data_IF_887763425916
#
_entry.id   IF_887763425916
#
_cell.length_a   1.000
_cell.length_b   1.000
_cell.length_c   1.000
_cell.angle_alpha   90.00
_cell.angle_beta   90.00
_cell.angle_gamma   90.00
#
_symmetry.space_group_name_H-M   'P 1'
#
loop_
_entity.id
_entity.type
_entity.pdbx_description
1 polymer ?
#
# COMPACT_ATOMS: atom_id res chain seq x y z
N UNK A 1 -29.39 -18.87 6.01
CA UNK A 1 -28.86 -18.47 5.04
C UNK A 1 -27.56 -19.45 4.84
N UNK A 2 -26.84 -19.88 3.71
CA UNK A 2 -25.96 -20.92 2.95
C UNK A 2 -24.86 -19.94 3.24
N UNK A 3 -23.58 -20.00 3.49
CA UNK A 3 -22.65 -19.53 3.45
C UNK A 3 -22.28 -19.16 1.67
N UNK A 4 -21.92 -17.86 1.30
CA UNK A 4 -21.53 -17.94 -0.46
C UNK A 4 -20.82 -19.07 -0.71
N UNK A 5 -20.25 -19.71 -1.82
CA UNK A 5 -19.38 -20.28 -1.94
C UNK A 5 -19.25 -19.70 -3.44
N UNK A 6 -17.85 -19.74 -3.74
CA UNK A 6 -17.12 -18.84 -4.90
C UNK A 6 -16.96 -20.62 -5.18
N UNK A 7 -17.19 -20.89 -6.77
CA UNK A 7 -17.24 -21.96 -7.17
C UNK A 7 -15.50 -21.85 -7.75
N UNK A 8 -15.06 -22.86 -8.41
CA UNK A 8 -13.52 -22.88 -8.86
C UNK A 8 -13.40 -22.40 -10.52
N UNK A 9 -14.30 -22.46 -11.01
CA UNK A 9 -14.91 -21.98 -12.27
C UNK A 9 -14.94 -20.06 -12.27
N UNK A 10 -15.80 -19.70 -11.09
CA UNK A 10 -15.85 -18.29 -11.00
C UNK A 10 -14.90 -17.82 -10.01
N UNK A 11 -14.00 -18.58 -9.54
CA UNK A 11 -13.14 -17.93 -9.52
C UNK A 11 -11.56 -17.81 -10.35
N UNK A 12 -11.53 -19.07 -11.06
CA UNK A 12 -10.47 -19.10 -12.26
C UNK A 12 -11.02 -17.88 -13.40
N UNK A 13 -12.47 -17.31 -13.50
CA UNK A 13 -13.06 -16.36 -14.55
C UNK A 13 -12.73 -14.79 -13.57
N UNK A 14 -12.24 -15.06 -12.56
CA UNK A 14 -12.17 -13.82 -11.88
C UNK A 14 -10.72 -13.33 -12.22
N UNK A 15 -10.73 -11.72 -13.02
CA UNK A 15 -10.11 -10.84 -13.67
C UNK A 15 -9.15 -10.16 -12.52
N UNK A 16 -8.76 -10.96 -11.82
CA UNK A 16 -8.03 -10.55 -10.17
C UNK A 16 -6.67 -9.43 -10.12
N UNK A 17 -6.96 -8.04 -10.45
CA UNK A 17 -5.70 -7.45 -10.03
C UNK A 17 -4.47 -7.56 -9.37
N UNK A 18 -3.84 -6.86 -9.37
CA UNK A 18 -2.53 -7.11 -8.33
C UNK A 18 -2.51 -6.05 -7.07
N UNK A 19 -2.31 -6.47 -5.66
CA UNK A 19 -1.93 -5.53 -4.81
C UNK A 19 -0.37 -5.63 -3.99
N UNK A 20 0.25 -4.65 -3.81
CA UNK A 20 1.59 -4.83 -3.46
C UNK A 20 2.19 -3.46 -2.83
N UNK A 21 3.24 -3.70 -2.57
CA UNK A 21 4.26 -2.40 -1.66
C UNK A 21 5.35 -2.13 -2.43
N UNK A 22 5.93 -1.44 -2.46
CA UNK A 22 7.71 -0.96 -3.23
C UNK A 22 7.91 -0.37 -2.01
N UNK A 23 9.22 -1.37 -1.62
CA UNK A 23 9.78 -0.51 -0.36
C UNK A 23 11.28 -0.24 -0.95
N UNK A 24 11.75 0.75 -0.43
CA UNK A 24 12.99 1.39 -1.28
C UNK A 24 13.46 2.77 -0.10
N UNK A 25 14.98 3.05 0.14
CA UNK A 25 15.43 4.08 0.20
C UNK A 25 15.34 5.45 -0.52
N UNK A 26 14.73 6.69 0.40
CA UNK A 26 14.90 7.87 -0.36
C UNK A 26 15.45 8.19 -1.32
N UNK A 27 15.27 8.76 -2.47
CA UNK A 27 15.76 8.89 -3.68
C UNK A 27 16.24 7.84 -4.90
N UNK A 28 15.80 6.49 -4.57
CA UNK A 28 15.78 5.32 -5.17
C UNK A 28 15.20 5.35 -6.36
N UNK A 29 14.09 6.47 -6.99
CA UNK A 29 12.91 6.52 -7.92
C UNK A 29 11.56 5.82 -7.93
N UNK A 30 11.36 5.66 -6.59
CA UNK A 30 9.87 4.70 -6.32
C UNK A 30 8.92 5.78 -7.15
N UNK A 31 8.76 6.80 -7.15
CA UNK A 31 7.65 8.04 -7.63
C UNK A 31 8.00 7.77 -9.30
N UNK A 32 8.71 7.84 -9.93
CA UNK A 32 9.11 7.57 -11.08
C UNK A 32 8.65 6.20 -11.65
N UNK A 33 8.41 5.23 -11.01
CA UNK A 33 8.01 4.45 -11.46
C UNK A 33 6.92 4.33 -12.33
N UNK A 34 6.13 5.28 -11.92
CA UNK A 34 4.80 6.10 -12.39
C UNK A 34 4.87 5.97 -13.94
N UNK A 35 6.13 6.95 -13.95
CA UNK A 35 6.27 6.86 -16.08
C UNK A 35 6.61 5.65 -16.80
N UNK A 36 6.31 4.43 -16.03
CA UNK A 36 6.65 2.92 -16.50
C UNK A 36 4.78 2.50 -16.62
N UNK A 37 3.91 3.37 -15.69
CA UNK A 37 2.73 2.79 -16.39
C UNK A 37 1.64 3.47 -17.49
N UNK A 38 0.56 3.29 -17.97
CA UNK A 38 -0.27 3.71 -18.69
C UNK A 38 -0.82 5.07 -17.93
N UNK A 39 -0.62 6.44 -18.17
CA UNK A 39 -0.71 7.65 -17.31
C UNK A 39 -2.72 7.95 -17.28
N UNK A 40 -3.29 7.24 -18.51
CA UNK A 40 -4.52 8.09 -18.66
C UNK A 40 -5.90 6.89 -17.68
N UNK A 41 -5.04 5.75 -17.38
CA UNK A 41 -5.43 4.68 -16.77
C UNK A 41 -4.72 4.36 -15.11
N UNK A 42 -4.32 5.51 -15.01
CA UNK A 42 -3.43 5.33 -13.40
C UNK A 42 -3.78 6.76 -12.66
N UNK A 43 -4.05 6.60 -11.38
CA UNK A 43 -4.43 7.69 -10.27
C UNK A 43 -3.28 7.68 -9.38
N UNK A 44 -2.64 8.50 -9.23
CA UNK A 44 -1.48 8.85 -8.36
C UNK A 44 -2.38 9.54 -7.35
N UNK A 45 -1.94 9.35 -6.11
CA UNK A 45 -2.50 9.59 -4.45
C UNK A 45 -1.22 9.97 -4.05
N UNK A 46 -1.01 11.00 -4.49
CA UNK A 46 0.32 11.73 -3.58
C UNK A 46 0.20 12.86 -2.07
N UNK A 47 0.79 12.00 -1.28
CA UNK A 47 0.79 12.41 0.27
C UNK A 47 1.87 13.14 0.37
N UNK A 48 2.80 12.92 -0.23
CA UNK A 48 4.66 13.52 -0.04
C UNK A 48 4.97 15.13 -0.62
N UNK A 49 3.72 15.56 -1.93
CA UNK A 49 4.15 16.64 -2.48
C UNK A 49 5.64 16.37 -3.17
N UNK A 50 5.47 14.67 -3.96
CA UNK A 50 6.92 14.34 -4.41
C UNK A 50 6.39 14.31 -6.02
N UNK A 51 5.50 15.41 -6.40
CA UNK A 51 5.13 15.25 -8.23
C UNK A 51 6.59 15.56 -8.75
N UNK A 52 7.07 16.44 -8.33
CA UNK A 52 7.87 16.89 -8.86
C UNK A 52 9.23 15.88 -9.62
N UNK A 53 9.44 14.77 -9.55
CA UNK A 53 9.81 13.65 -10.30
C UNK A 53 8.93 13.28 -11.48
N UNK A 54 7.57 13.26 -11.46
CA UNK A 54 6.80 12.95 -12.21
C UNK A 54 5.97 14.81 -13.30
N UNK A 55 6.48 15.62 -12.68
CA UNK A 55 5.35 16.84 -13.40
C UNK A 55 5.13 16.55 -14.58
N UNK A 56 6.15 16.41 -15.56
CA UNK A 56 5.47 15.61 -16.99
C UNK A 56 4.65 14.48 -17.69
N UNK A 57 4.49 13.61 -16.51
CA UNK A 57 4.03 12.46 -16.56
C UNK A 57 2.40 13.00 -16.79
N UNK A 58 1.92 13.03 -17.41
CA UNK A 58 0.16 13.44 -17.46
C UNK A 58 -1.04 12.19 -16.90
N UNK A 59 -0.49 12.43 -15.38
CA UNK A 59 -1.62 11.21 -14.72
C UNK A 59 -2.63 12.21 -13.89
N UNK A 60 -3.44 12.01 -13.51
CA UNK A 60 -4.53 12.15 -12.34
C UNK A 60 -3.94 12.14 -11.37
N UNK A 61 -4.46 13.20 -10.48
CA UNK A 61 -3.52 12.99 -9.18
C UNK A 61 -4.60 13.79 -7.88
N UNK A 62 -4.78 12.94 -7.10
CA UNK A 62 -5.29 13.41 -5.56
C UNK A 62 -4.69 13.76 -4.66
N UNK A 63 -4.49 14.35 -3.74
CA UNK A 63 -3.55 15.01 -2.51
C UNK A 63 -4.05 15.33 -1.37
N UNK A 64 -4.37 13.67 -0.86
CA UNK A 64 -4.69 13.44 1.06
C UNK A 64 -3.81 14.26 1.71
N UNK A 65 -4.51 15.02 2.65
CA UNK A 65 -3.25 16.03 3.69
C UNK A 65 -3.78 15.38 5.29
N UNK A 66 -4.51 14.73 5.29
CA UNK A 66 -5.00 14.31 6.78
C UNK A 66 -5.65 12.86 7.19
N UNK A 67 -5.65 11.95 7.62
CA UNK A 67 -5.63 10.84 8.09
C UNK A 67 -7.22 10.34 7.59
N UNK A 68 -8.40 11.06 7.88
CA UNK A 68 -9.81 11.16 7.82
C UNK A 68 -9.58 11.18 6.06
N UNK A 69 -8.79 11.85 5.47
CA UNK A 69 -9.02 11.82 4.15
C UNK A 69 -8.63 11.19 3.37
N UNK A 70 -7.06 10.47 4.09
CA UNK A 70 -6.71 9.28 3.65
C UNK A 70 -7.72 7.77 3.92
N UNK A 71 -8.32 7.91 4.91
CA UNK A 71 -9.35 7.02 4.78
C UNK A 71 -10.62 6.74 4.51
N UNK A 72 -10.80 8.00 3.98
CA UNK A 72 -12.31 8.25 3.13
C UNK A 72 -11.69 7.52 1.78
N UNK A 73 -10.87 8.30 1.06
CA UNK A 73 -10.14 8.15 0.01
C UNK A 73 -10.20 6.42 -0.11
N UNK A 74 -9.63 5.58 0.49
CA UNK A 74 -9.61 3.91 0.74
C UNK A 74 -10.94 3.37 0.61
N UNK A 75 -12.27 4.08 1.51
CA UNK A 75 -13.30 3.58 1.23
C UNK A 75 -14.25 4.44 0.40
N UNK A 76 -13.82 5.05 -0.03
CA UNK A 76 -14.61 5.67 -1.93
C UNK A 76 -13.89 4.65 -2.94
N UNK A 77 -12.74 4.29 -3.19
CA UNK A 77 -12.06 3.52 -4.10
C UNK A 77 -12.41 2.19 -3.91
N UNK A 78 -12.84 1.71 -2.92
CA UNK A 78 -12.75 0.27 -2.13
C UNK A 78 -14.33 0.08 -2.19
N UNK A 79 -14.93 0.69 -1.69
CA UNK A 79 -16.05 0.09 -1.78
C UNK A 79 -16.26 -0.14 0.21
N UNK A 80 -17.79 -0.03 0.77
CA UNK A 80 -18.43 -0.91 1.68
C UNK A 80 -17.54 -2.29 2.26
N UNK A 81 -17.43 -2.54 3.89
CA UNK A 81 -17.37 -3.81 4.11
C UNK A 81 -18.86 -3.48 4.62
N UNK A 82 -19.50 -4.77 4.08
CA UNK A 82 -21.13 -4.81 4.83
C UNK A 82 -20.96 -6.04 6.05
N UNK A 83 -19.81 -6.11 6.46
CA UNK A 83 -19.67 -7.24 7.78
C UNK A 83 -19.42 -6.09 8.98
N UNK A 84 -19.27 -4.84 8.77
CA UNK A 84 -19.10 -3.94 9.60
C UNK A 84 -19.83 -2.84 10.19
N UNK A 85 -19.99 -2.85 11.49
CA UNK A 85 -21.17 -1.97 12.09
C UNK A 85 -21.00 -0.61 11.88
N UNK A 86 -21.94 0.14 11.42
CA UNK A 86 -22.38 1.32 11.12
C UNK A 86 -21.39 2.58 11.94
N UNK A 87 -20.79 1.88 12.91
CA UNK A 87 -19.83 2.95 13.92
C UNK A 87 -18.42 3.20 13.32
N UNK A 88 -18.33 1.73 12.51
CA UNK A 88 -16.62 1.30 12.31
C UNK A 88 -16.48 2.36 10.51
N UNK A 89 -14.83 1.95 10.45
CA UNK A 89 -14.69 2.88 9.21
C UNK A 89 -14.55 1.39 8.31
N UNK A 90 -14.86 2.04 6.82
CA UNK A 90 -15.28 1.06 5.59
C UNK A 90 -16.72 0.51 5.76
N UNK A 91 -17.56 0.42 6.68
CA UNK A 91 -19.01 0.47 6.84
C UNK A 91 -19.88 0.87 5.89
N UNK A 92 -20.95 0.10 5.68
CA UNK A 92 -22.11 1.07 4.53
C UNK A 92 -22.44 2.53 4.93
N UNK A 93 -22.70 2.68 6.26
CA UNK A 93 -22.85 3.90 6.72
C UNK A 93 -21.63 4.80 6.53
N UNK A 94 -20.26 4.62 6.15
CA UNK A 94 -19.19 5.45 6.25
C UNK A 94 -18.89 5.25 4.73
N UNK A 95 -19.36 4.85 3.90
CA UNK A 95 -19.29 4.80 2.41
C UNK A 95 -20.32 5.58 2.28
N UNK A 96 -21.45 5.52 2.50
CA UNK A 96 -22.29 6.30 1.70
C UNK A 96 -22.14 8.00 2.45
N UNK A 97 -22.04 8.51 3.39
CA UNK A 97 -21.03 9.57 3.64
C UNK A 97 -20.09 10.17 2.90
N UNK A 98 -19.15 9.29 2.52
CA UNK A 98 -18.15 9.58 1.46
C UNK A 98 -18.72 9.88 0.54
N UNK A 99 -19.68 8.90 -0.11
CA UNK A 99 -20.71 9.34 -1.78
C UNK A 99 -20.77 10.51 -1.69
N UNK A 100 -22.15 10.93 -0.41
CA UNK A 100 -22.33 12.20 -0.66
C UNK A 100 -21.31 12.99 -0.62
N UNK A 101 -20.22 13.36 -0.10
CA UNK A 101 -19.12 14.12 0.17
C UNK A 101 -19.04 14.26 -1.19
N UNK A 102 -17.91 13.28 -1.40
CA UNK A 102 -17.25 13.42 -2.94
C UNK A 102 -18.04 12.96 -4.36
N UNK A 103 -18.66 12.80 -4.54
CA UNK A 103 -19.77 12.10 -5.32
C UNK A 103 -20.06 10.43 -5.95
N UNK A 104 -19.92 10.43 -7.03
CA UNK A 104 -20.17 8.99 -7.52
C UNK A 104 -19.06 8.35 -7.67
N UNK A 105 -18.58 7.42 -7.12
CA UNK A 105 -17.53 6.39 -7.29
C UNK A 105 -16.81 5.84 -8.79
N UNK A 106 -18.25 5.77 -9.49
CA UNK A 106 -18.47 5.73 -11.00
C UNK A 106 -17.66 6.00 -11.55
N UNK A 107 -16.96 7.87 -11.38
CA UNK A 107 -16.01 8.49 -11.89
C UNK A 107 -14.78 7.77 -11.98
N UNK A 108 -14.22 7.49 -10.94
CA UNK A 108 -13.08 6.55 -10.65
C UNK A 108 -13.14 5.34 -11.98
N UNK A 109 -14.20 5.01 -12.17
CA UNK A 109 -14.17 3.81 -13.34
C UNK A 109 -12.78 3.42 -14.12
N UNK A 110 -12.04 4.86 -14.58
CA UNK A 110 -11.36 4.99 -15.79
C UNK A 110 -10.03 4.50 -15.27
N UNK A 111 -9.61 4.62 -14.06
CA UNK A 111 -8.72 4.39 -13.15
C UNK A 111 -8.57 2.46 -13.09
N UNK A 112 -7.35 1.86 -13.75
CA UNK A 112 -7.28 0.77 -14.07
C UNK A 112 -5.76 0.58 -12.77
N UNK A 113 -5.13 1.55 -12.62
CA UNK A 113 -4.03 1.69 -11.24
C UNK A 113 -4.33 2.69 -10.48
N UNK A 114 -4.23 2.48 -9.26
CA UNK A 114 -4.15 3.40 -8.21
C UNK A 114 -2.57 3.24 -7.42
N UNK A 115 -1.95 4.05 -7.48
CA UNK A 115 -0.31 4.17 -6.91
C UNK A 115 -0.51 5.43 -5.66
N UNK A 116 -0.48 4.70 -5.09
CA UNK A 116 -0.62 5.54 -3.27
C UNK A 116 1.34 5.36 -3.26
N UNK A 117 1.49 6.87 -2.73
CA UNK A 117 3.03 7.84 -2.41
C UNK A 117 2.55 8.47 -0.88
N UNK A 118 2.55 8.39 -0.10
CA UNK A 118 3.29 6.86 0.29
C UNK A 118 2.70 6.51 2.17
N UNK A 119 2.73 5.36 1.85
CA UNK A 119 2.46 4.66 3.39
C UNK A 119 3.09 4.77 4.47
N UNK A 120 4.29 5.64 4.25
CA UNK A 120 5.52 6.54 5.33
C UNK A 120 4.60 7.50 5.84
N UNK A 121 3.94 8.78 4.85
CA UNK A 121 3.38 9.46 5.40
C UNK A 121 2.03 9.58 5.34
N UNK A 122 1.09 8.47 5.22
CA UNK A 122 0.09 7.98 5.55
C UNK A 122 0.07 7.31 6.71
N UNK A 123 1.52 6.51 7.34
CA UNK A 123 1.48 6.25 9.02
C UNK A 123 1.61 7.27 9.88
N UNK A 124 2.56 8.29 9.37
CA UNK A 124 2.92 9.76 10.15
C UNK A 124 1.25 10.61 10.57
N UNK A 125 0.90 10.51 9.06
CA UNK A 125 -0.38 11.57 9.41
C UNK A 125 -1.86 10.92 10.35
N UNK A 126 -1.74 8.82 10.73
CA UNK A 126 -2.59 8.35 11.20
C UNK A 126 -2.00 7.80 12.83
N UNK A 127 -0.84 8.73 12.84
CA UNK A 127 -0.36 8.59 14.89
C UNK A 127 -0.27 10.15 14.81
N UNK A 128 -0.16 11.21 13.97
CA UNK A 128 -0.53 12.46 14.46
C UNK A 128 -2.25 12.88 14.88
N UNK A 129 -2.92 11.88 14.02
CA UNK A 129 -4.47 11.97 14.28
C UNK A 129 -4.83 10.93 15.09
N UNK A 130 -4.00 10.03 15.74
CA UNK A 130 -4.66 9.12 16.81
C UNK A 130 -4.25 9.53 17.95
N UNK A 131 -3.34 10.94 18.25
CA UNK A 131 -2.54 11.60 19.07
C UNK A 131 -3.52 12.14 19.87
N UNK A 132 -4.75 12.74 18.78
CA UNK A 132 -5.48 13.74 18.43
C UNK A 132 -7.02 12.84 19.48
N UNK A 133 -7.29 11.37 19.42
CA UNK A 133 -8.42 10.69 19.90
C UNK A 133 -8.32 10.24 21.40
N UNK A 134 -9.80 10.37 21.79
CA UNK A 134 -9.87 10.40 23.16
C UNK A 134 -9.14 8.82 23.78
N UNK A 135 -9.06 7.69 22.70
CA UNK A 135 -7.70 6.90 23.20
C UNK A 135 -6.37 6.96 23.26
N UNK A 136 -5.84 8.31 22.93
CA UNK A 136 -4.72 8.89 23.55
C UNK A 136 -4.73 9.22 24.56
N UNK A 137 -5.79 9.49 26.03
CA UNK A 137 -5.73 9.71 26.70
C UNK A 137 -6.45 8.73 28.23
N UNK A 138 -5.43 9.11 29.12
CA UNK A 138 -5.91 7.98 30.20
C UNK A 138 -7.37 8.34 30.80
N UNK A 139 -8.28 7.47 30.72
CA UNK A 139 -9.37 7.75 31.59
C UNK A 139 -9.51 8.03 32.93
N UNK A 140 -8.80 7.40 33.74
CA UNK A 140 -8.33 8.02 35.20
C UNK A 140 -7.51 9.60 35.60
N UNK A 141 -6.92 10.05 34.72
CA UNK A 141 -6.06 11.06 34.93
C UNK A 141 -6.17 12.39 33.53
N UNK A 142 -6.47 11.96 32.19
CA UNK A 142 -6.90 12.37 31.50
C UNK A 142 -5.68 12.88 30.84
N UNK A 143 -4.31 12.34 31.19
CA UNK A 143 -3.35 12.88 30.57
C UNK A 143 -3.01 12.02 29.66
N UNK A 144 -1.77 12.37 27.91
CA UNK A 144 -1.82 11.84 27.04
C UNK A 144 -1.16 10.29 27.59
N UNK A 145 -1.53 9.00 26.87
CA UNK A 145 -1.27 7.64 26.78
C UNK A 145 -0.96 7.77 25.48
N UNK A 146 0.49 6.99 25.25
CA UNK A 146 1.37 6.76 24.22
C UNK A 146 0.75 5.35 23.97
N UNK A 147 0.48 4.63 25.16
CA UNK A 147 0.46 3.26 24.32
C UNK A 147 -1.20 3.18 23.52
N UNK A 148 -2.09 4.17 24.37
CA UNK A 148 -3.34 4.20 23.78
C UNK A 148 -3.31 4.60 22.29
N UNK A 149 -2.31 5.61 21.97
CA UNK A 149 -2.22 6.39 20.86
C UNK A 149 -1.62 5.45 19.71
N UNK A 150 -0.86 5.12 20.02
CA UNK A 150 0.04 3.88 19.14
C UNK A 150 -0.80 2.26 19.05
N UNK A 151 -1.99 2.25 20.06
CA UNK A 151 -2.79 1.29 19.68
C UNK A 151 -3.44 0.71 18.55
N UNK A 152 -4.19 2.52 19.07
CA UNK A 152 -5.32 3.15 17.61
C UNK A 152 -4.72 3.25 16.59
N UNK A 153 -2.89 4.04 16.59
CA UNK A 153 -2.18 3.71 15.33
C UNK A 153 -2.20 2.64 14.49
N UNK A 154 -1.69 1.72 15.29
CA UNK A 154 -1.75 0.45 14.85
C UNK A 154 -2.64 -0.40 14.00
N UNK A 155 -4.23 -0.12 14.58
CA UNK A 155 -5.68 -0.37 14.25
C UNK A 155 -6.02 0.35 13.10
N UNK A 156 -5.75 1.04 13.20
CA UNK A 156 -6.27 2.32 11.89
C UNK A 156 -5.68 2.03 11.03
N UNK A 157 -4.07 1.91 10.87
CA UNK A 157 -3.59 1.63 10.01
C UNK A 157 -3.03 0.22 8.89
N UNK A 158 -3.43 -0.90 9.99
CA UNK A 158 -4.10 -2.05 9.56
C UNK A 158 -5.50 -2.01 8.84
N UNK A 159 -6.01 -1.36 9.35
CA UNK A 159 -7.95 -1.31 8.66
C UNK A 159 -7.41 -0.66 7.15
N UNK A 160 -6.56 0.46 7.32
CA UNK A 160 -6.38 0.96 5.74
C UNK A 160 -5.70 -0.04 4.64
N UNK A 161 -4.63 -0.27 5.40
CA UNK A 161 -3.74 -1.43 4.52
C UNK A 161 -5.03 -3.02 3.71
N UNK A 162 -5.82 -3.40 4.46
CA UNK A 162 -6.50 -3.75 4.88
C UNK A 162 -7.59 -3.97 3.50
N UNK A 163 -8.15 -2.34 3.67
CA UNK A 163 -8.92 -2.02 3.00
C UNK A 163 -8.75 -2.07 1.40
N UNK A 164 -7.53 -1.34 1.37
CA UNK A 164 -6.90 -1.16 -0.14
C UNK A 164 -6.32 -2.68 -1.12
N UNK A 165 -5.92 -3.79 -0.01
CA UNK A 165 -5.89 -5.26 -0.12
C UNK A 165 -7.07 -6.28 -0.87
N UNK A 166 -8.25 -5.44 -0.40
CA UNK A 166 -9.88 -6.10 -1.06
C UNK A 166 -9.61 -5.41 -2.16
N UNK A 167 -9.61 -3.95 -3.01
CA UNK A 167 -9.53 -3.83 -3.96
C UNK A 167 -9.61 -4.77 -5.04
N UNK A 168 -10.46 -5.69 -5.73
CA UNK A 168 -10.09 -6.64 -6.91
C UNK A 168 -9.96 -5.87 -7.99
N UNK A 169 -10.80 -4.84 -8.32
CA UNK A 169 -11.23 -4.15 -9.44
C UNK A 169 -10.18 -3.58 -9.76
N UNK A 170 -8.87 -2.79 -9.37
CA UNK A 170 -7.88 -2.14 -9.41
C UNK A 170 -6.59 -2.66 -9.49
N UNK A 171 -5.53 -2.35 -10.25
CA UNK A 171 -3.98 -2.92 -9.35
C UNK A 171 -3.54 -1.55 -8.04
N UNK A 172 -3.29 -2.47 -7.32
CA UNK A 172 -3.29 -1.30 -5.96
C UNK A 172 -1.59 -1.24 -5.93
N UNK A 173 -0.57 -0.11 -6.09
CA UNK A 173 0.50 -0.34 -5.63
C UNK A 173 0.79 0.98 -4.69
N UNK A 174 1.29 0.98 -3.57
CA UNK A 174 1.78 1.60 -2.47
C UNK A 174 3.18 1.54 -2.27
N UNK A 175 3.88 2.83 -2.66
CA UNK A 175 5.39 2.88 -1.84
C UNK A 175 5.25 3.20 -0.62
N UNK A 176 6.73 3.08 0.00
CA UNK A 176 7.57 3.41 1.11
C UNK A 176 8.66 3.28 1.32
N UNK A 177 9.20 3.96 2.65
CA UNK A 177 10.82 3.84 2.37
C UNK A 177 10.88 3.35 3.32
N UNK A 178 12.07 2.39 3.06
CA UNK A 178 12.80 1.00 3.05
C UNK A 178 13.98 2.01 4.71
N UNK A 179 13.53 1.41 5.81
CA UNK A 179 14.54 1.77 6.77
C UNK A 179 16.04 0.62 7.01
N UNK A 180 17.04 1.04 6.79
CA UNK A 180 17.95 -0.23 7.03
C UNK A 180 18.54 0.17 8.84
N UNK A 181 18.89 -0.62 9.60
CA UNK A 181 19.35 -0.75 11.13
C UNK A 181 20.34 -1.94 11.28
N UNK A 182 21.10 -1.66 11.73
CA UNK A 182 21.68 -2.81 12.87
C UNK A 182 21.08 -3.17 13.75
N UNK A 183 20.83 -5.13 13.75
CA UNK A 183 20.71 -5.83 15.13
C UNK A 183 21.65 -6.17 16.19
N UNK A 184 21.51 -6.79 17.43
CA UNK A 184 22.44 -6.55 18.14
C UNK A 184 23.33 -7.89 17.72
N UNK A 185 23.43 -8.41 16.77
CA UNK A 185 24.53 -8.80 16.15
C UNK A 185 25.61 -7.98 15.31
N UNK A 186 24.77 -6.78 15.23
CA UNK A 186 25.57 -6.15 13.61
C UNK A 186 25.44 -6.43 12.55
N UNK A 187 24.26 -7.25 12.17
CA UNK A 187 23.36 -7.76 11.01
C UNK A 187 22.52 -6.46 10.20
N UNK A 188 22.55 -6.29 9.31
CA UNK A 188 21.77 -5.31 8.47
C UNK A 188 20.09 -5.94 8.61
N UNK A 189 19.17 -5.41 9.05
CA UNK A 189 18.01 -5.45 8.95
C UNK A 189 17.22 -4.32 8.55
N UNK A 190 16.32 -4.99 7.53
CA UNK A 190 15.39 -3.51 6.77
C UNK A 190 13.86 -4.28 7.03
N UNK A 191 13.18 -2.97 7.10
CA UNK A 191 11.84 -2.75 7.73
C UNK A 191 11.09 -1.70 7.40
N UNK A 192 9.99 -1.71 6.79
CA UNK A 192 9.39 -0.78 6.28
C UNK A 192 9.56 0.59 7.61
N UNK A 193 9.86 1.81 6.84
CA UNK A 193 9.65 3.01 8.03
C UNK A 193 8.01 3.28 8.36
N UNK A 194 7.64 2.85 9.34
CA UNK A 194 6.31 3.24 9.61
C UNK A 194 6.33 3.47 11.11
N UNK A 195 5.95 4.12 11.68
CA UNK A 195 6.02 4.80 13.06
C UNK A 195 4.84 3.41 14.12
N UNK A 196 5.41 3.14 15.28
CA UNK A 196 5.28 1.79 15.56
C UNK A 196 5.27 0.48 15.28
N UNK A 197 5.76 -0.33 15.62
CA UNK A 197 6.07 -2.32 15.56
C UNK A 197 4.92 -2.85 14.33
N UNK A 198 3.65 -2.39 15.38
CA UNK A 198 2.56 -4.03 14.76
C UNK A 198 2.30 -3.28 13.14
N UNK A 199 2.01 -2.49 12.53
CA UNK A 199 2.03 -2.25 10.88
C UNK A 199 3.02 -2.58 10.34
N UNK A 200 3.74 -2.31 10.56
CA UNK A 200 5.32 -3.07 9.90
C UNK A 200 5.08 -4.25 9.79
N UNK A 201 5.18 -5.18 10.91
CA UNK A 201 5.01 -6.34 11.08
C UNK A 201 4.36 -7.41 10.38
N UNK A 202 2.91 -6.66 10.44
CA UNK A 202 1.90 -7.13 9.54
C UNK A 202 1.66 -6.71 8.14
N UNK A 203 2.34 -5.94 7.80
CA UNK A 203 2.21 -5.59 6.03
C UNK A 203 2.61 -7.04 5.16
N UNK A 204 3.54 -7.09 5.36
CA UNK A 204 3.77 -8.44 4.49
C UNK A 204 2.68 -9.44 4.63
N UNK A 205 1.88 -9.61 5.51
CA UNK A 205 0.64 -10.59 5.66
C UNK A 205 -0.30 -9.98 4.75
N UNK A 206 -0.50 -9.24 4.97
CA UNK A 206 -1.67 -7.94 4.18
C UNK A 206 -1.35 -8.18 2.65
N UNK A 207 -0.49 -7.38 2.28
CA UNK A 207 -0.53 -7.37 0.79
C UNK A 207 -0.13 -8.63 0.17
N UNK A 208 -0.42 -8.81 -1.15
CA UNK A 208 0.01 -9.80 -2.12
C UNK A 208 1.38 -9.71 -2.77
N UNK A 209 2.32 -8.45 -2.84
CA UNK A 209 3.16 -8.47 -3.34
C UNK A 209 4.33 -7.30 -2.09
N UNK A 210 5.01 -7.66 -1.64
CA UNK A 210 5.79 -7.11 -1.19
C UNK A 210 7.43 -7.16 -2.45
N UNK A 211 8.06 -5.53 -2.39
CA UNK A 211 8.76 -5.59 -3.56
C UNK A 211 10.09 -4.68 -2.90
N UNK A 212 11.28 -4.90 -3.04
CA UNK A 212 11.97 -3.74 -2.06
C UNK A 212 13.19 -3.70 -3.64
N UNK A 213 12.98 -1.72 -3.77
CA UNK A 213 13.25 -1.34 -5.06
C UNK A 213 14.90 -0.94 -4.61
N UNK A 214 15.96 -1.25 -5.05
CA UNK A 214 17.52 -1.11 -4.43
C UNK A 214 17.93 -0.64 -5.04
N UNK A 215 19.67 -0.64 -5.16
CA UNK A 215 20.63 -0.54 -5.74
C UNK A 215 21.63 -1.53 -5.78
N UNK A 216 21.70 -2.65 -6.72
CA UNK A 216 22.03 -3.95 -6.61
C UNK A 216 23.46 -3.47 -7.39
N UNK A 217 25.00 -4.30 -7.06
CA UNK A 217 26.36 -4.06 -8.45
C UNK A 217 25.95 -5.32 -9.25
N UNK A 218 26.21 -5.70 -10.15
CA UNK A 218 26.37 -6.13 -11.35
C UNK A 218 27.98 -7.19 -11.06
N UNK A 219 28.55 -8.01 -12.37
CA UNK A 219 29.36 -8.54 -11.72
C UNK A 219 30.59 -7.75 -11.70
N UNK A 220 30.91 -6.89 -12.73
CA UNK A 220 31.36 -6.26 -13.02
C UNK A 220 31.65 -4.74 -11.89
N UNK A 221 30.71 -4.86 -11.38
CA UNK A 221 30.62 -3.91 -10.17
C UNK A 221 30.19 -2.64 -10.06
N UNK A 222 29.29 -2.68 -11.34
CA UNK A 222 28.37 -1.07 -11.87
C UNK A 222 27.06 -1.53 -10.86
N UNK A 223 27.03 -0.04 -10.58
CA UNK A 223 25.52 0.08 -9.64
C UNK A 223 24.21 -0.13 -10.61
N UNK A 224 23.06 -0.74 -10.64
CA UNK A 224 22.09 -0.52 -11.25
C UNK A 224 21.02 -0.50 -10.38
N UNK A 225 19.85 0.19 -10.89
CA UNK A 225 18.46 -0.55 -9.77
C UNK A 225 17.67 -1.59 -10.28
N UNK A 226 17.19 -2.49 -8.98
CA UNK A 226 16.49 -3.79 -9.46
C UNK A 226 15.50 -3.66 -8.62
N UNK A 227 14.21 -4.64 -8.67
CA UNK A 227 13.25 -5.13 -7.64
C UNK A 227 13.84 -6.54 -7.36
N UNK A 228 13.66 -6.59 -5.45
CA UNK A 228 14.01 -7.52 -5.50
C UNK A 228 12.40 -8.05 -4.85
N UNK A 229 12.17 -9.34 -5.44
CA UNK A 229 10.78 -10.13 -5.12
C UNK A 229 10.66 -11.31 -4.78
N UNK A 230 11.80 -12.29 -4.50
CA UNK A 230 11.62 -13.21 -3.72
C UNK A 230 12.64 -12.96 -2.11
N UNK A 231 11.55 -13.67 -1.25
CA UNK A 231 11.99 -13.87 -0.03
C UNK A 231 13.64 -14.50 0.45
N UNK A 232 13.57 -15.41 -0.65
CA UNK A 232 15.02 -15.78 -0.45
C UNK A 232 15.64 -15.45 -1.01
N UNK A 233 16.05 -13.99 -1.15
CA UNK A 233 17.35 -13.45 -1.35
C UNK A 233 18.46 -13.24 -0.73
N UNK A 234 20.04 -13.34 -1.57
CA UNK A 234 20.96 -12.89 -0.72
C UNK A 234 21.27 -11.81 0.16
N UNK A 235 20.47 -10.90 0.18
CA UNK A 235 20.70 -9.26 0.54
C UNK A 235 20.07 -9.38 2.03
N UNK A 236 19.13 -9.67 1.82
CA UNK A 236 18.07 -9.86 3.14
C UNK A 236 17.16 -8.89 2.88
N UNK A 237 16.80 -8.65 2.07
CA UNK A 237 16.13 -7.84 1.74
C UNK A 237 14.33 -8.02 2.10
N UNK A 238 13.24 -7.43 2.53
CA UNK A 238 11.83 -7.77 2.39
C UNK A 238 11.06 -7.72 1.10
N UNK A 239 10.83 -8.93 0.74
CA UNK A 239 10.33 -9.17 -0.72
C UNK A 239 9.21 -10.76 -0.38
N UNK A 240 8.29 -10.73 -1.19
CA UNK A 240 7.22 -11.62 -1.17
C UNK A 240 6.31 -11.69 -2.36
N UNK A 241 6.28 -12.91 -3.11
CA UNK A 241 5.62 -12.79 -4.43
C UNK A 241 4.63 -13.71 -4.03
N UNK A 242 3.44 -13.12 -4.38
CA UNK A 242 2.23 -14.82 -4.10
C UNK A 242 1.99 -14.92 -5.04
N UNK A 243 2.32 -14.45 -6.47
CA UNK A 243 2.02 -14.48 -7.56
C UNK A 243 3.19 -16.19 -8.28
N UNK A 244 3.78 -16.01 -7.59
CA UNK A 244 5.23 -17.29 -7.65
C UNK A 244 5.87 -16.46 -9.53
N UNK A 245 5.65 -15.93 -10.01
CA UNK A 245 5.83 -15.57 -11.47
C UNK A 245 6.90 -14.86 -11.25
N UNK A 246 7.36 -13.80 -10.27
CA UNK A 246 8.40 -13.29 -10.25
C UNK A 246 9.71 -13.95 -10.23
N UNK A 247 11.04 -13.46 -10.83
CA UNK A 247 12.23 -13.69 -10.18
C UNK A 247 12.52 -13.05 -9.23
N UNK A 248 14.17 -13.85 -8.53
CA UNK A 248 14.25 -12.77 -7.45
C UNK A 248 14.82 -11.61 -7.64
N UNK A 249 15.06 -10.91 -9.12
CA UNK A 249 15.41 -9.87 -9.36
C UNK A 249 14.79 -9.50 -10.78
N UNK A 250 13.79 -8.62 -10.53
CA UNK A 250 13.00 -7.72 -11.45
C UNK A 250 13.70 -6.13 -12.23
N UNK A 251 13.38 -6.03 -13.12
CA UNK A 251 13.86 -4.37 -14.05
C UNK A 251 12.85 -3.65 -13.03
N UNK A 252 12.93 -2.72 -12.60
CA UNK A 252 12.35 -1.78 -12.01
C UNK A 252 11.22 -0.91 -12.89
N UNK A 253 10.52 -1.70 -13.42
CA UNK A 253 8.91 -1.32 -14.55
C UNK A 253 7.62 -1.73 -14.00
N UNK A 254 7.43 -1.20 -13.11
CA UNK A 254 5.77 -1.18 -12.41
C UNK A 254 4.86 -1.89 -13.90
N UNK A 255 4.51 -1.35 -14.95
CA UNK A 255 3.48 -1.41 -15.79
C UNK A 255 3.88 -3.25 -16.17
N UNK A 256 5.60 -3.57 -16.77
CA UNK A 256 6.12 -4.87 -16.64
C UNK A 256 5.94 -6.14 -15.73
N UNK A 257 6.17 -5.74 -14.33
CA UNK A 257 6.02 -6.30 -12.97
C UNK A 257 4.31 -6.35 -12.93
N UNK A 258 3.16 -5.93 -13.15
CA UNK A 258 1.92 -5.90 -13.10
C UNK A 258 1.88 -6.96 -14.18
N UNK A 259 1.80 -6.78 -15.19
CA UNK A 259 1.57 -7.41 -16.34
C UNK A 259 2.25 -9.29 -16.23
N UNK A 260 3.33 -9.42 -15.65
CA UNK A 260 4.01 -10.47 -15.11
C UNK A 260 3.17 -11.52 -14.24
N UNK A 261 2.82 -10.18 -13.08
CA UNK A 261 1.58 -10.82 -11.80
C UNK A 261 0.50 -11.38 -12.21
N UNK A 262 0.49 -10.82 -13.09
CA UNK A 262 -1.56 -10.82 -13.79
C UNK A 262 -1.60 -11.45 -14.97
N UNK A 263 -0.57 -11.77 -15.73
CA UNK A 263 -0.40 -12.94 -17.06
C UNK A 263 -1.55 -14.41 -16.73
N UNK A 264 -2.10 -14.65 -17.36
CA UNK A 264 -3.10 -16.13 -17.83
C UNK A 264 -1.76 -16.99 -17.46
N UNK A 265 -2.29 -17.99 -16.91
CA UNK A 265 -1.31 -19.39 -16.53
C UNK A 265 -1.58 -20.07 -17.82
N UNK A 266 -0.63 -20.34 -18.73
CA UNK A 266 -0.39 -21.11 -19.62
C UNK A 266 -0.97 -22.56 -18.84
N UNK A 267 -1.65 -23.02 -19.52
CA UNK A 267 -2.66 -24.00 -19.33
C UNK A 267 -1.32 -25.40 -19.45
#
# INVERSE_FOLDING_TARGET
>A
MAFPIITADQRLAENRRSSGVILGPAGVGKTTLLKTTEAVSALFVDMEDGDLAVRDWPCDTLRPRTWPECRDLACFIGGPNPALRDDQSYSQAHYNRVCEEYGDPALLGKYSLIFVDSITVAGRLCLQWSKGQPQAYSEKTGKPDNRGAYGLHGSELIAWLTQWQHIRSKDVWLVGILDEKLDDFNRKVFSPQIDGSKASLELPGILDQVISMVVLKADDGTPYRAFVCQHLNPWGYPAKDRSGRLDVVEEPHLGRLISKITAPRAQ
#
